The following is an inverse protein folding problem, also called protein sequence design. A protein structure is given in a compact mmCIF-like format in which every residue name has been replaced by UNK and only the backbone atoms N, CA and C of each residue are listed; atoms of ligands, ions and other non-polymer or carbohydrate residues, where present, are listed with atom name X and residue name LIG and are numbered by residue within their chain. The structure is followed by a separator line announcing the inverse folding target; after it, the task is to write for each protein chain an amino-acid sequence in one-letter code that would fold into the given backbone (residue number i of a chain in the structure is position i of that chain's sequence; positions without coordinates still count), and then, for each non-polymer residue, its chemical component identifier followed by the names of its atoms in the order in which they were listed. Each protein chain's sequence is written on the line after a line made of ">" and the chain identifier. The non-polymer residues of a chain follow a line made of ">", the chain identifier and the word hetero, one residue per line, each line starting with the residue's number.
data_IF_752747601785
#
_entry.id   IF_752747601785
#
_cell.length_a   1.000
_cell.length_b   1.000
_cell.length_c   1.000
_cell.angle_alpha   90.00
_cell.angle_beta   90.00
_cell.angle_gamma   90.00
#
_symmetry.space_group_name_H-M   'P 1'
#
loop_
_entity.id
_entity.type
_entity.pdbx_description
1 polymer ?
#
# COMPACT_ATOMS: atom_id res chain seq x y z
N UNK A 1 29.13 -6.00 17.58
CA UNK A 1 28.50 -5.85 15.95
C UNK A 1 26.87 -6.20 15.60
N UNK A 2 25.86 -5.43 15.54
CA UNK A 2 24.71 -5.98 15.22
C UNK A 2 24.54 -6.89 14.03
N UNK A 3 24.17 -8.20 14.35
CA UNK A 3 23.56 -9.10 13.54
C UNK A 3 22.90 -8.74 12.56
N UNK A 4 23.16 -9.23 11.14
CA UNK A 4 21.87 -8.77 9.97
C UNK A 4 20.60 -9.21 10.52
N UNK A 5 20.23 -9.53 10.99
CA UNK A 5 18.93 -10.04 11.75
C UNK A 5 18.80 -8.92 12.93
N UNK A 6 19.40 -8.39 13.71
CA UNK A 6 18.55 -7.33 14.70
C UNK A 6 18.71 -6.03 13.71
N UNK A 7 19.62 -5.59 12.64
CA UNK A 7 19.20 -4.95 11.57
C UNK A 7 17.66 -5.03 10.82
N UNK A 8 17.37 -6.02 10.35
CA UNK A 8 16.33 -6.25 9.51
C UNK A 8 15.11 -5.56 10.77
N UNK A 9 14.77 -6.77 11.60
CA UNK A 9 14.39 -6.00 13.05
C UNK A 9 14.11 -4.91 13.14
N UNK A 10 14.92 -4.08 13.41
CA UNK A 10 14.95 -2.74 13.34
C UNK A 10 14.95 -1.99 12.83
N UNK A 11 14.79 -2.37 11.69
CA UNK A 11 14.52 -1.48 10.31
C UNK A 11 12.81 -1.99 10.51
N UNK A 12 12.32 -2.56 10.46
CA UNK A 12 10.97 -3.37 10.65
C UNK A 12 10.43 -2.36 11.57
N UNK A 13 10.93 -2.31 12.64
CA UNK A 13 10.17 -1.66 13.66
C UNK A 13 10.07 -0.11 13.49
N UNK A 14 11.10 0.65 13.28
CA UNK A 14 11.35 2.12 12.73
C UNK A 14 10.23 2.84 11.40
N UNK A 15 9.90 1.18 10.57
CA UNK A 15 9.08 1.46 9.34
C UNK A 15 7.61 1.49 10.15
N UNK A 16 7.60 0.58 10.98
CA UNK A 16 6.24 0.55 11.65
C UNK A 16 5.99 1.79 12.28
N UNK A 17 6.71 2.36 13.14
CA UNK A 17 6.57 3.43 14.08
C UNK A 17 6.28 4.92 13.47
N UNK A 18 6.60 4.73 12.53
CA UNK A 18 6.60 5.69 11.34
C UNK A 18 5.28 5.55 10.32
N UNK A 19 4.89 4.51 10.18
CA UNK A 19 3.53 4.36 9.51
C UNK A 19 2.47 4.64 10.50
N UNK A 20 2.89 4.20 11.80
CA UNK A 20 1.73 4.46 13.17
C UNK A 20 1.41 6.39 12.95
N UNK A 21 2.83 6.61 13.29
CA UNK A 21 2.33 8.32 13.30
C UNK A 21 1.53 8.63 11.83
N UNK A 22 1.63 8.03 10.45
CA UNK A 22 0.41 8.70 9.59
C UNK A 22 -0.33 8.38 9.73
N UNK A 23 -0.45 7.21 9.87
CA UNK A 23 -1.78 6.67 9.99
C UNK A 23 -2.74 7.38 11.35
N UNK A 24 -2.24 7.78 12.30
CA UNK A 24 -2.51 8.36 13.59
C UNK A 24 -3.05 9.56 13.22
N UNK A 25 -2.55 10.68 12.47
CA UNK A 25 -3.04 11.69 12.03
C UNK A 25 -3.62 12.13 10.98
N UNK A 26 -3.95 11.12 9.91
CA UNK A 26 -4.99 10.69 8.82
C UNK A 26 -5.83 10.20 9.85
N UNK A 27 -6.26 9.76 10.98
CA UNK A 27 -7.47 9.18 11.56
C UNK A 27 -7.39 10.00 12.50
N UNK A 28 -7.15 11.13 13.04
CA UNK A 28 -7.31 12.59 13.83
C UNK A 28 -8.01 13.14 12.70
N UNK A 29 -7.21 13.10 11.80
CA UNK A 29 -7.77 14.78 10.69
C UNK A 29 -9.53 14.52 10.12
N UNK A 30 -9.72 13.19 10.56
CA UNK A 30 -11.09 12.89 10.15
C UNK A 30 -11.76 12.54 10.91
N UNK A 31 -11.34 12.66 12.55
CA UNK A 31 -12.61 12.67 13.68
C UNK A 31 -12.77 11.57 14.21
N UNK A 32 -11.80 10.24 13.91
CA UNK A 32 -11.80 9.19 14.68
C UNK A 32 -10.63 8.78 15.58
N UNK A 33 -11.01 8.50 16.76
CA UNK A 33 -9.70 8.30 17.64
C UNK A 33 -9.92 6.73 17.86
N UNK A 34 -8.57 6.22 16.81
CA UNK A 34 -8.13 5.16 16.83
C UNK A 34 -6.99 4.49 18.45
N UNK A 35 -8.36 4.09 18.74
CA UNK A 35 -7.73 2.63 20.43
C UNK A 35 -6.37 2.47 20.21
N UNK A 36 -5.47 2.71 21.10
CA UNK A 36 -4.13 2.44 20.75
C UNK A 36 -3.42 0.93 21.20
N UNK A 37 -4.14 -0.38 21.87
CA UNK A 37 -3.39 -0.97 22.05
C UNK A 37 -4.42 -2.31 21.49
N UNK A 38 -5.21 -1.98 20.78
CA UNK A 38 -5.98 -2.73 19.34
C UNK A 38 -6.09 -2.50 18.22
N UNK A 39 -4.85 -1.67 17.43
CA UNK A 39 -5.61 -1.11 16.12
C UNK A 39 -5.17 -2.16 15.15
N UNK A 40 -7.26 -2.25 14.71
CA UNK A 40 -6.98 -3.71 13.75
C UNK A 40 -6.02 -3.28 12.00
N UNK A 41 -5.22 -3.77 11.86
CA UNK A 41 -4.56 -3.51 11.11
C UNK A 41 -5.24 -3.54 9.56
N UNK A 42 -5.13 -2.28 8.83
CA UNK A 42 -6.15 -1.56 7.95
C UNK A 42 -6.37 -2.55 7.15
N UNK A 43 -7.02 -1.62 5.80
CA UNK A 43 -7.33 -1.84 4.80
C UNK A 43 -6.04 -1.48 3.34
N UNK A 44 -5.59 -1.90 2.97
CA UNK A 44 -4.66 -1.75 2.20
C UNK A 44 -5.81 -1.79 0.66
N UNK A 45 -5.41 -0.61 -0.28
CA UNK A 45 -6.03 0.05 -1.23
C UNK A 45 -5.26 -0.54 -2.11
N UNK A 46 -4.99 -1.03 -2.95
CA UNK A 46 -3.28 -1.78 -3.77
C UNK A 46 -4.09 -1.38 -5.26
N UNK A 47 -3.40 -0.70 -5.91
CA UNK A 47 -3.54 -0.79 -7.73
C UNK A 47 -2.64 -1.58 -7.94
N UNK A 48 -3.60 -2.24 -9.15
CA UNK A 48 -3.13 -3.61 -10.03
C UNK A 48 -2.73 -3.48 -11.28
N UNK A 49 -1.56 -3.36 -11.48
CA UNK A 49 -0.63 -3.47 -13.13
C UNK A 49 -1.47 -5.08 -14.08
N UNK A 50 -1.02 -4.96 -15.00
CA UNK A 50 -1.28 -6.16 -15.82
C UNK A 50 -0.80 -7.14 -15.33
N UNK A 51 -0.93 -8.44 -15.26
CA UNK A 51 -0.69 -9.85 -14.93
C UNK A 51 0.89 -10.02 -16.01
N UNK A 52 2.10 -10.41 -15.39
CA UNK A 52 3.10 -10.48 -16.05
C UNK A 52 3.53 -12.04 -15.97
N UNK A 53 4.07 -12.41 -17.24
CA UNK A 53 5.28 -13.87 -17.02
C UNK A 53 6.44 -13.40 -16.12
N UNK A 54 6.66 -14.05 -14.93
CA UNK A 54 7.54 -13.06 -13.66
C UNK A 54 9.11 -13.39 -13.97
N UNK A 55 9.44 -14.05 -15.23
CA UNK A 55 10.60 -14.74 -15.23
C UNK A 55 11.73 -14.15 -15.39
N UNK A 56 11.66 -12.86 -15.62
CA UNK A 56 12.44 -11.59 -15.93
C UNK A 56 12.31 -10.40 -14.74
N UNK A 57 13.45 -9.57 -14.36
CA UNK A 57 13.20 -8.93 -13.34
C UNK A 57 13.35 -7.67 -13.97
N UNK A 58 13.43 -7.12 -15.30
CA UNK A 58 13.68 -6.19 -16.20
C UNK A 58 11.83 -5.79 -16.22
N UNK A 59 11.68 -7.43 -16.81
CA UNK A 59 10.05 -7.15 -17.15
C UNK A 59 9.00 -6.65 -15.65
N UNK A 60 9.80 -6.96 -14.50
CA UNK A 60 9.22 -6.48 -13.23
C UNK A 60 8.90 -5.01 -12.94
N UNK A 61 10.43 -4.75 -13.46
CA UNK A 61 10.67 -3.15 -13.36
C UNK A 61 9.96 -2.34 -14.34
N UNK A 62 9.51 -2.38 -15.29
CA UNK A 62 8.89 -1.84 -16.77
C UNK A 62 7.56 -2.43 -16.03
N UNK A 63 6.90 -3.11 -15.25
CA UNK A 63 5.56 -3.05 -14.82
C UNK A 63 5.22 -1.86 -14.04
N UNK A 64 6.16 -2.24 -13.35
CA UNK A 64 6.28 -1.16 -11.72
C UNK A 64 6.16 0.50 -12.15
N UNK A 65 6.83 0.97 -13.61
CA UNK A 65 6.72 2.02 -13.74
C UNK A 65 5.91 2.19 -14.72
N UNK A 66 5.29 1.39 -15.51
CA UNK A 66 3.75 1.59 -16.09
C UNK A 66 2.95 1.63 -15.32
N UNK A 67 2.53 0.70 -14.27
CA UNK A 67 1.70 1.11 -12.90
C UNK A 67 1.53 2.55 -11.97
N UNK A 68 3.74 3.14 -12.36
CA UNK A 68 3.28 4.25 -11.40
C UNK A 68 2.86 5.12 -12.34
N UNK A 69 3.03 5.56 -13.84
CA UNK A 69 2.72 6.28 -14.76
C UNK A 69 1.26 6.57 -14.56
N UNK A 70 0.01 5.27 -14.93
CA UNK A 70 -1.07 5.14 -14.52
C UNK A 70 -1.86 5.67 -13.61
N UNK A 71 -1.24 5.02 -12.22
CA UNK A 71 -1.46 6.44 -11.36
C UNK A 71 -1.24 7.90 -10.94
N UNK A 72 -0.13 8.45 -11.67
CA UNK A 72 -0.07 9.37 -11.81
C UNK A 72 -1.15 10.11 -12.77
N UNK A 73 -1.57 9.50 -13.81
CA UNK A 73 -2.43 9.68 -14.91
C UNK A 73 -3.87 9.98 -14.45
N UNK A 74 -4.01 9.45 -13.23
CA UNK A 74 -5.33 9.32 -12.80
C UNK A 74 -5.22 9.87 -11.51
N UNK A 75 -4.55 11.12 -11.39
CA UNK A 75 -4.06 12.32 -10.33
C UNK A 75 -3.19 11.68 -9.01
N UNK A 76 -3.21 10.64 -8.69
CA UNK A 76 -2.93 9.72 -7.64
C UNK A 76 -1.33 10.19 -7.31
N UNK A 77 -1.11 11.27 -6.25
CA UNK A 77 0.60 10.87 -6.54
C UNK A 77 0.73 10.77 -4.84
N UNK A 78 1.79 9.80 -4.42
CA UNK A 78 2.25 9.40 -3.34
C UNK A 78 3.22 9.98 -3.02
N UNK A 79 3.48 9.98 -1.52
CA UNK A 79 4.67 10.06 -0.88
C UNK A 79 5.59 9.35 -1.17
N UNK A 80 5.56 7.90 -1.19
CA UNK A 80 6.23 6.61 -1.03
C UNK A 80 5.59 5.67 -1.49
N UNK A 81 6.07 4.66 -2.81
CA UNK A 81 5.91 3.92 -3.36
C UNK A 81 6.00 2.21 -2.60
N UNK A 82 5.19 1.91 -2.03
CA UNK A 82 5.32 0.48 -1.28
C UNK A 82 4.42 -0.72 -2.42
N UNK A 83 5.43 -1.49 -2.62
CA UNK A 83 5.18 -2.58 -3.98
C UNK A 83 4.78 -3.47 -2.86
N UNK A 84 3.52 -4.25 -3.49
CA UNK A 84 2.75 -5.63 -3.04
C UNK A 84 3.24 -6.56 -4.11
N UNK A 85 3.62 -8.25 -3.79
CA UNK A 85 4.05 -9.33 -4.73
C UNK A 85 3.21 -9.85 -3.68
N UNK A 86 1.77 -10.88 -4.79
CA UNK A 86 1.66 -11.93 -4.50
C UNK A 86 1.86 -13.00 -5.44
N UNK A 87 1.34 -14.10 -5.02
CA UNK A 87 1.20 -15.11 -6.34
C UNK A 87 0.77 -14.79 -7.47
N UNK A 88 -0.20 -14.05 -7.83
CA UNK A 88 -1.16 -13.74 -9.09
C UNK A 88 0.57 -13.31 -9.96
N UNK A 89 1.37 -12.84 -9.83
CA UNK A 89 2.71 -11.81 -10.48
C UNK A 89 1.99 -10.25 -11.16
N UNK A 90 1.31 -10.45 -10.48
CA UNK A 90 1.20 -8.57 -10.92
C UNK A 90 2.04 -7.98 -10.33
N UNK A 91 2.10 -6.74 -10.81
CA UNK A 91 2.44 -5.67 -10.23
C UNK A 91 1.25 -4.78 -9.12
N UNK A 92 1.80 -4.79 -7.72
CA UNK A 92 0.90 -3.88 -6.75
C UNK A 92 1.89 -3.11 -6.40
N UNK A 93 0.54 -1.85 -6.24
CA UNK A 93 1.27 -0.58 -5.43
C UNK A 93 0.39 -0.29 -4.71
N UNK A 94 0.25 0.18 -3.03
CA UNK A 94 -0.53 0.46 -1.89
C UNK A 94 -0.39 2.33 -1.97
N UNK A 95 -1.96 2.22 -2.53
CA UNK A 95 -2.30 3.47 -2.80
C UNK A 95 -2.94 4.02 -1.50
N UNK A 96 -3.29 3.68 -0.40
CA UNK A 96 -3.88 4.12 0.95
C UNK A 96 -3.56 3.38 1.95
N UNK A 97 -3.64 2.95 2.98
CA UNK A 97 -4.17 2.16 4.51
C UNK A 97 -5.56 2.88 4.89
N UNK A 98 -6.60 2.45 5.20
CA UNK A 98 -8.00 3.14 5.72
C UNK A 98 -8.39 1.75 6.52
N UNK A 99 -9.10 2.78 7.56
CA UNK A 99 -9.55 2.02 8.95
C UNK A 99 -10.41 0.78 8.76
N UNK A 100 -11.49 1.13 7.89
CA UNK A 100 -12.63 0.42 7.77
C UNK A 100 -12.46 -0.17 6.39
N UNK A 101 -13.09 -1.20 5.80
CA UNK A 101 -13.12 -1.99 5.13
C UNK A 101 -14.43 -0.92 3.89
N UNK A 102 -15.22 -0.34 4.60
CA UNK A 102 -16.34 0.77 3.99
C UNK A 102 -15.67 2.19 2.88
N UNK A 103 -14.42 2.40 4.07
CA UNK A 103 -13.50 3.77 3.67
C UNK A 103 -12.30 2.85 2.23
N UNK A 104 -12.42 1.72 2.19
CA UNK A 104 -11.21 0.98 1.32
C UNK A 104 -12.51 0.91 -0.11
N UNK A 105 -13.70 0.89 0.10
CA UNK A 105 -14.57 0.27 -1.40
C UNK A 105 -15.08 1.82 -1.76
N UNK A 106 -15.14 2.45 -0.90
CA UNK A 106 -15.69 4.06 -1.25
C UNK A 106 -14.27 4.68 -2.08
N UNK A 107 -13.12 4.43 -1.65
CA UNK A 107 -12.18 5.09 -2.53
C UNK A 107 -11.85 3.82 -3.54
N UNK A 108 -11.86 2.89 -3.38
CA UNK A 108 -11.57 1.89 -4.66
C UNK A 108 -12.72 2.50 -5.54
N UNK A 109 -14.27 2.89 -5.45
CA UNK A 109 -14.89 2.82 -6.41
C UNK A 109 -14.27 4.35 -7.48
N UNK A 110 -13.63 5.72 -6.34
CA UNK A 110 -13.97 6.77 -6.82
C UNK A 110 -12.55 6.28 -7.76
N UNK A 111 -11.55 5.36 -7.20
CA UNK A 111 -10.49 5.30 -8.05
C UNK A 111 -10.78 4.37 -9.22
N UNK A 112 -11.07 3.28 -9.22
CA UNK A 112 -11.90 2.50 -10.43
C UNK A 112 -12.34 3.79 -11.31
N UNK A 113 -13.06 4.49 -10.98
CA UNK A 113 -14.19 5.31 -12.13
C UNK A 113 -12.57 6.38 -12.87
N UNK A 114 -11.47 6.38 -12.16
CA UNK A 114 -10.45 6.53 -12.89
C UNK A 114 -9.12 5.75 -13.83
N UNK A 115 -10.02 4.88 -13.87
CA UNK A 115 -9.02 3.58 -14.70
C UNK A 115 -8.48 2.87 -14.25
N UNK A 116 -7.92 3.06 -12.65
CA UNK A 116 -7.13 2.06 -11.94
C UNK A 116 -7.90 0.85 -11.76
N UNK A 117 -7.45 -0.57 -11.64
CA UNK A 117 -7.53 -1.27 -11.28
C UNK A 117 -7.38 -1.51 -9.63
N UNK A 118 -8.30 -1.53 -8.89
CA UNK A 118 -8.08 -2.11 -7.40
C UNK A 118 -8.41 -2.94 -6.90
N UNK A 119 -7.69 -3.06 -6.03
CA UNK A 119 -7.57 -4.79 -5.13
C UNK A 119 -7.82 -3.96 -3.57
N UNK A 120 -8.81 -4.82 -3.07
CA UNK A 120 -9.08 -4.18 -1.39
C UNK A 120 -8.45 -5.47 -0.59
N UNK A 121 -7.16 -5.29 0.31
CA UNK A 121 -6.73 -6.36 1.14
C UNK A 121 -6.45 -6.23 2.66
N UNK A 122 -6.80 -6.68 3.73
CA UNK A 122 -6.12 -6.81 5.28
C UNK A 122 -4.65 -6.64 4.74
N UNK A 123 -4.43 -5.30 5.46
CA UNK A 123 -2.75 -4.95 6.15
C UNK A 123 -2.28 -6.47 6.19
N UNK A 124 -1.34 -6.74 6.02
CA UNK A 124 -0.37 -7.54 6.45
C UNK A 124 1.13 -7.37 6.84
N UNK A 125 1.36 -7.28 8.36
CA UNK A 125 2.53 -7.13 8.91
C UNK A 125 3.32 -8.23 8.20
#
# INVERSE_FOLDING_TARGET
>A
MLSIHELEESILRMTMAVRQGEAADVARSFGEDPDKETRPLGWWVLACGEPLDIQSEEKRNASREKLLLEVRMAGVVLPENVWVWDESGNAQLVIATVPTLERAERLSRHLGSKGLNIRIRREKI
#
